data_IF_934676794740
#
_entry.id   IF_934676794740
#
_cell.length_a   1.000
_cell.length_b   1.000
_cell.length_c   1.000
_cell.angle_alpha   90.00
_cell.angle_beta   90.00
_cell.angle_gamma   90.00
#
_symmetry.space_group_name_H-M   'P 1'
#
loop_
_entity.id
_entity.type
_entity.pdbx_description
1 polymer ?
#
# COMPACT_ATOMS: atom_id res chain seq x y z
N UNK A 1 4.62 -27.04 -27.11
CA UNK A 1 3.89 -25.51 -27.50
C UNK A 1 3.09 -25.62 -26.23
N UNK A 2 3.68 -24.54 -25.15
CA UNK A 2 2.35 -24.14 -23.94
C UNK A 2 2.68 -23.12 -23.42
N UNK A 3 3.28 -22.24 -23.71
CA UNK A 3 3.46 -20.69 -23.16
C UNK A 3 3.09 -19.56 -23.29
N UNK A 4 1.64 -19.65 -24.28
CA UNK A 4 1.03 -18.57 -24.60
C UNK A 4 -0.30 -17.93 -23.70
N UNK A 5 -1.00 -19.09 -22.89
CA UNK A 5 -2.05 -18.52 -21.79
C UNK A 5 -2.07 -18.56 -20.77
N UNK A 6 -0.41 -18.77 -19.73
CA UNK A 6 -0.63 -18.43 -18.62
C UNK A 6 0.18 -16.66 -18.89
N UNK A 7 -0.19 -16.04 -20.10
CA UNK A 7 0.81 -14.58 -19.58
C UNK A 7 -0.25 -13.28 -20.04
N UNK A 8 -1.28 -13.72 -20.38
CA UNK A 8 -2.73 -12.89 -20.64
C UNK A 8 -3.30 -12.60 -19.13
N UNK A 9 -3.74 -13.85 -18.15
CA UNK A 9 -4.01 -13.66 -16.81
C UNK A 9 -3.29 -12.56 -16.14
N UNK A 10 -2.35 -12.91 -15.85
CA UNK A 10 -1.37 -12.35 -15.30
C UNK A 10 -1.44 -10.41 -15.78
N UNK A 11 -1.19 -10.15 -16.79
CA UNK A 11 -1.26 -9.07 -17.18
C UNK A 11 -2.69 -8.31 -16.93
N UNK A 12 -3.43 -8.70 -17.18
CA UNK A 12 -4.96 -8.70 -17.16
C UNK A 12 -5.39 -8.24 -15.39
N UNK A 13 -4.60 -9.16 -14.47
CA UNK A 13 -4.84 -9.03 -13.28
C UNK A 13 -3.74 -7.75 -12.61
N UNK A 14 -2.99 -7.36 -13.03
CA UNK A 14 -2.07 -6.21 -12.52
C UNK A 14 -2.58 -5.12 -13.24
N UNK A 15 -3.78 -4.90 -14.05
CA UNK A 15 -4.07 -3.58 -14.75
C UNK A 15 -4.97 -3.51 -13.93
N UNK A 16 -6.01 -4.22 -13.54
CA UNK A 16 -6.89 -4.82 -12.68
C UNK A 16 -6.78 -3.92 -11.42
N UNK A 17 -5.43 -4.39 -10.68
CA UNK A 17 -5.18 -4.18 -9.36
C UNK A 17 -4.48 -2.76 -9.88
N UNK A 18 -3.79 -2.16 -10.40
CA UNK A 18 -3.22 -1.06 -10.58
C UNK A 18 -4.54 0.42 -10.88
N UNK A 19 -5.80 -0.46 -11.08
CA UNK A 19 -6.98 0.78 -11.55
C UNK A 19 -7.46 0.63 -10.28
N UNK A 20 -7.62 -0.73 -9.39
CA UNK A 20 -8.28 -0.38 -7.95
C UNK A 20 -6.86 -0.16 -6.86
N UNK A 21 -6.27 0.21 -7.07
CA UNK A 21 -4.95 1.12 -6.52
C UNK A 21 -5.18 2.66 -6.32
N UNK A 22 -5.44 3.14 -8.08
CA UNK A 22 -5.74 4.34 -8.69
C UNK A 22 -7.19 4.92 -8.32
N UNK A 23 -8.12 3.80 -7.86
CA UNK A 23 -9.16 4.28 -7.21
C UNK A 23 -9.33 4.42 -5.94
N UNK A 24 -8.37 3.77 -4.95
CA UNK A 24 -8.20 3.90 -3.85
C UNK A 24 -7.65 5.07 -3.16
N UNK A 25 -6.35 5.53 -4.44
CA UNK A 25 -5.78 6.34 -4.05
C UNK A 25 -6.46 7.99 -4.45
N UNK A 26 -7.46 8.08 -5.17
CA UNK A 26 -8.81 9.03 -5.75
C UNK A 26 -9.23 9.18 -4.82
N UNK A 27 -9.79 8.23 -4.06
CA UNK A 27 -10.97 8.34 -2.90
C UNK A 27 -9.78 8.70 -1.20
N UNK A 28 -8.90 8.27 -1.55
CA UNK A 28 -7.62 9.24 -0.50
C UNK A 28 -7.55 10.36 -0.17
N UNK A 29 -7.12 11.23 -1.66
CA UNK A 29 -7.17 12.71 -2.62
C UNK A 29 -8.26 12.91 -1.63
N UNK A 30 -9.44 12.64 -1.78
CA UNK A 30 -10.90 13.20 -2.07
C UNK A 30 -10.98 13.65 -0.08
N UNK A 31 -10.50 12.58 0.23
CA UNK A 31 -10.91 12.45 2.14
C UNK A 31 -9.47 13.31 2.46
N UNK A 32 -8.59 13.54 2.10
CA UNK A 32 -7.86 14.67 2.16
C UNK A 32 -8.27 15.80 2.63
N UNK A 33 -9.05 16.28 1.13
CA UNK A 33 -9.34 17.20 0.78
C UNK A 33 -10.98 17.90 1.75
N UNK A 34 -11.38 16.96 2.00
CA UNK A 34 -12.77 16.87 2.70
C UNK A 34 -12.12 17.14 4.54
N UNK A 35 -11.38 16.62 4.85
CA UNK A 35 -10.66 16.82 5.87
C UNK A 35 -10.52 17.91 6.15
N UNK A 36 -9.82 19.13 5.09
CA UNK A 36 -9.28 20.25 5.45
C UNK A 36 -10.64 21.20 5.68
N UNK A 37 -11.67 20.99 5.30
CA UNK A 37 -13.17 21.65 5.62
C UNK A 37 -13.42 21.13 6.83
N UNK A 38 -13.55 20.01 7.43
CA UNK A 38 -13.92 19.86 8.71
C UNK A 38 -12.74 19.98 9.42
N UNK A 39 -11.34 20.51 9.61
CA UNK A 39 -10.47 20.91 10.21
C UNK A 39 -10.41 22.51 10.73
N UNK A 40 -11.02 23.50 9.27
CA UNK A 40 -10.93 24.50 9.42
C UNK A 40 -11.20 25.38 10.79
N UNK A 41 -12.55 25.04 11.07
CA UNK A 41 -13.21 26.13 11.98
C UNK A 41 -12.23 25.78 13.33
N UNK A 42 -11.62 24.68 13.69
CA UNK A 42 -10.79 24.38 14.76
C UNK A 42 -9.16 24.52 14.73
N UNK A 43 -8.99 25.43 13.57
CA UNK A 43 -7.35 25.44 13.46
C UNK A 43 -6.72 26.44 12.82
N UNK A 44 -6.28 27.46 13.86
CA UNK A 44 -5.80 28.41 13.80
C UNK A 44 -4.96 28.30 12.16
N UNK A 45 -4.79 28.66 10.90
CA UNK A 45 -3.78 28.73 10.08
C UNK A 45 -2.87 29.87 9.96
N UNK A 46 -3.07 30.45 10.55
CA UNK A 46 -1.87 31.64 10.52
C UNK A 46 -0.63 31.46 11.19
N UNK A 47 -0.31 30.41 11.97
CA UNK A 47 0.14 29.90 12.76
C UNK A 47 0.83 28.31 12.13
N UNK A 48 2.56 28.73 12.07
CA UNK A 48 3.04 27.18 11.22
C UNK A 48 2.37 25.95 11.77
N UNK A 49 2.67 26.02 13.56
CA UNK A 49 1.80 25.22 13.74
C UNK A 49 0.39 24.40 13.61
N UNK A 50 -0.32 25.43 13.32
CA UNK A 50 -1.76 25.35 12.86
C UNK A 50 -1.49 24.31 11.38
N UNK A 51 -1.08 25.05 10.12
CA UNK A 51 -0.82 24.19 8.88
C UNK A 51 -0.15 23.08 9.24
N UNK A 52 0.87 22.84 10.29
CA UNK A 52 1.26 21.78 10.29
C UNK A 52 0.85 20.51 10.52
N UNK A 53 -0.14 21.02 11.78
CA UNK A 53 -1.22 19.62 12.41
C UNK A 53 -2.36 19.66 11.44
N UNK A 54 -2.86 20.64 10.44
CA UNK A 54 -3.67 20.31 9.65
C UNK A 54 -3.38 19.77 8.62
N UNK A 55 -2.33 19.57 7.73
CA UNK A 55 -1.63 19.24 7.10
C UNK A 55 -1.40 17.51 7.62
N UNK A 56 -0.93 17.20 9.43
CA UNK A 56 -0.79 16.19 9.53
C UNK A 56 -2.05 15.22 9.68
N UNK A 57 -2.95 15.83 10.30
CA UNK A 57 -4.06 15.34 10.51
C UNK A 57 -4.51 15.26 9.08
N UNK A 58 -5.25 15.38 8.24
CA UNK A 58 -6.02 15.34 7.06
C UNK A 58 -4.82 14.59 6.19
N UNK A 59 -3.29 14.21 6.12
CA UNK A 59 -2.46 13.36 5.97
C UNK A 59 -2.86 11.63 5.96
N UNK A 60 -2.94 11.56 7.58
CA UNK A 60 -2.99 10.82 8.76
C UNK A 60 -4.96 9.76 8.32
N UNK A 61 -5.60 10.81 8.13
CA UNK A 61 -7.37 10.49 7.68
C UNK A 61 -7.00 10.06 6.23
N UNK A 62 -6.56 10.90 5.11
CA UNK A 62 -6.23 10.02 3.93
C UNK A 62 -5.30 8.92 3.60
N UNK A 63 -4.65 8.52 4.68
CA UNK A 63 -3.79 7.07 4.49
C UNK A 63 -4.95 5.80 5.62
N UNK A 64 -5.71 6.44 6.41
CA UNK A 64 -6.24 5.51 6.75
C UNK A 64 -8.13 5.41 5.78
N UNK A 65 -8.11 6.23 4.98
CA UNK A 65 -8.93 5.83 3.94
C UNK A 65 -8.63 4.93 2.78
N UNK A 66 -7.56 5.41 2.18
CA UNK A 66 -6.85 4.92 1.51
C UNK A 66 -6.35 2.96 1.66
N UNK A 67 -6.06 2.84 3.13
CA UNK A 67 -6.03 1.45 3.74
C UNK A 67 -7.30 1.16 3.61
N UNK A 68 -8.50 0.92 3.80
CA UNK A 68 -10.20 0.77 4.34
C UNK A 68 -10.07 0.74 2.63
N UNK A 69 -10.07 1.85 1.71
CA UNK A 69 -10.30 1.58 0.26
C UNK A 69 -9.48 0.38 -0.33
N UNK A 70 -8.45 0.25 -0.33
CA UNK A 70 -7.36 -0.37 -0.61
C UNK A 70 -7.67 -2.25 0.15
N UNK A 71 -8.30 -2.12 1.27
CA UNK A 71 -8.49 -3.59 1.59
C UNK A 71 -10.13 -4.12 0.93
N UNK A 72 -10.98 -3.02 0.75
CA UNK A 72 -11.86 -3.14 0.45
C UNK A 72 -11.87 -3.72 -1.44
N UNK A 73 -11.12 -3.08 -1.86
CA UNK A 73 -10.97 -3.37 -3.00
C UNK A 73 -10.33 -4.93 -3.27
N UNK A 74 -9.82 -5.37 -2.07
CA UNK A 74 -9.53 -6.79 -1.89
C UNK A 74 -8.04 -6.92 -2.86
N UNK A 75 -7.14 -5.66 -2.89
CA UNK A 75 -6.08 -5.85 -4.16
C UNK A 75 -5.05 -6.94 -3.67
N UNK A 76 -4.86 -8.29 -4.92
CA UNK A 76 -4.10 -9.39 -4.45
C UNK A 76 -3.10 -8.59 -4.29
N UNK A 77 -2.55 -7.29 -4.65
CA UNK A 77 -1.43 -6.77 -4.74
C UNK A 77 -0.94 -6.05 -3.78
N UNK A 78 -2.06 -5.62 -3.10
CA UNK A 78 -2.01 -5.16 -1.53
C UNK A 78 -1.92 -6.13 -0.68
N UNK A 79 -2.13 -7.21 -0.92
CA UNK A 79 -1.57 -8.92 -0.11
C UNK A 79 -0.11 -8.98 -0.65
N UNK A 80 -0.21 -9.07 -2.07
CA UNK A 80 1.49 -9.36 -2.34
C UNK A 80 2.43 -8.31 -1.74
N UNK A 81 2.12 -6.84 -1.78
CA UNK A 81 2.66 -5.90 -0.74
C UNK A 81 3.20 -6.00 -0.01
N UNK A 82 1.68 -5.71 0.98
CA UNK A 82 2.17 -6.64 2.75
C UNK A 82 2.76 -8.00 2.85
N UNK A 83 2.60 -9.12 2.08
CA UNK A 83 3.39 -10.18 2.22
C UNK A 83 4.99 -9.58 2.04
N UNK A 84 5.24 -9.24 0.88
CA UNK A 84 6.16 -8.70 0.86
C UNK A 84 7.02 -7.77 1.40
N UNK A 85 6.71 -6.79 2.01
CA UNK A 85 6.82 -5.69 3.13
C UNK A 85 7.19 -6.89 4.80
N UNK A 86 6.30 -8.24 4.69
CA UNK A 86 6.49 -8.74 5.79
C UNK A 86 7.66 -9.90 5.94
N UNK A 87 7.94 -9.98 4.78
CA UNK A 87 9.06 -11.28 4.57
C UNK A 87 9.79 -10.34 4.37
N UNK A 88 10.63 -8.95 3.87
CA UNK A 88 11.59 -8.33 4.14
C UNK A 88 11.90 -7.78 5.21
N UNK A 89 11.13 -7.63 6.08
CA UNK A 89 11.06 -7.19 7.32
C UNK A 89 11.56 -8.86 8.51
N UNK A 90 10.81 -10.31 8.26
CA UNK A 90 11.55 -11.53 8.49
C UNK A 90 12.72 -11.50 7.52
N UNK A 91 14.31 -11.19 7.66
CA UNK A 91 14.69 -11.88 7.07
C UNK A 91 15.61 -12.51 8.23
N UNK A 92 14.92 -14.03 8.37
CA UNK A 92 15.20 -15.38 8.83
C UNK A 92 16.51 -15.54 7.88
N UNK A 93 17.21 -15.84 8.63
CA UNK A 93 18.65 -16.38 7.85
C UNK A 93 18.16 -17.70 7.54
N UNK A 94 17.64 -17.59 6.20
CA UNK A 94 18.03 -18.99 5.49
C UNK A 94 19.29 -19.42 5.48
N UNK A 95 19.70 -20.06 6.48
CA UNK A 95 20.64 -21.08 6.93
C UNK A 95 20.67 -22.56 5.54
N UNK A 96 21.32 -21.75 4.21
CA UNK A 96 21.25 -22.76 3.33
C UNK A 96 21.73 -24.30 3.86
N UNK A 97 20.96 -25.26 4.15
CA UNK A 97 21.48 -26.44 4.59
C UNK A 97 22.03 -27.44 3.61
N UNK A 98 22.10 -26.69 2.29
CA UNK A 98 22.66 -27.01 1.26
C UNK A 98 24.04 -27.09 1.27
N UNK A 99 24.48 -26.54 1.94
CA UNK A 99 26.67 -26.33 2.14
C UNK A 99 26.93 -27.56 3.22
N UNK A 100 26.05 -28.33 3.65
CA UNK A 100 26.43 -29.34 4.03
C UNK A 100 26.74 -30.81 2.83
N UNK A 101 26.03 -31.19 2.13
CA UNK A 101 26.01 -31.55 0.90
C UNK A 101 27.33 -31.60 0.11
N UNK A 102 27.74 -30.62 0.13
CA UNK A 102 28.98 -29.72 -0.32
C UNK A 102 30.35 -30.96 -0.10
N UNK A 103 30.18 -30.99 1.45
CA UNK A 103 31.29 -31.36 2.34
C UNK A 103 30.78 -33.28 2.74
N UNK A 104 31.07 -34.02 1.61
CA UNK A 104 30.33 -35.30 1.48
C UNK A 104 30.85 -36.13 3.67
N UNK A 105 29.63 -35.95 3.79
CA UNK A 105 29.93 -36.57 5.54
C UNK A 105 28.89 -37.64 5.51
#
# INVERSE_FOLDING_TARGET
MLKIELSDLDEVRILMSTLKISFASIGAGVAVQAMKFVIWPYIDMTRFWGVFTQGLVSGIAGIVVFMILAWVARSEELEHFVRSIKIRTKREKITTEDAGEARGL
#
